data_IF_668557636283
#
_entry.id   IF_668557636283
#
_cell.length_a   1.000
_cell.length_b   1.000
_cell.length_c   1.000
_cell.angle_alpha   90.00
_cell.angle_beta   90.00
_cell.angle_gamma   90.00
#
_symmetry.space_group_name_H-M   'P 1'
#
loop_
_entity.id
_entity.type
_entity.pdbx_description
1 polymer ?
#
# COMPACT_ATOMS: atom_id res chain seq x y z
N UNK A 1 -10.56 6.28 -9.17
CA UNK A 1 -11.01 5.27 -8.49
C UNK A 1 -9.74 5.07 -6.83
N UNK A 2 -10.37 5.39 -5.36
CA UNK A 2 -9.90 5.54 -4.45
C UNK A 2 -9.20 4.14 -4.06
N UNK A 3 -8.93 2.93 -4.79
CA UNK A 3 -8.44 1.75 -4.40
C UNK A 3 -6.85 1.87 -5.42
N UNK A 4 -7.36 2.55 -6.32
CA UNK A 4 -6.07 2.23 -7.22
C UNK A 4 -5.03 3.47 -6.98
N UNK A 5 -5.51 4.47 -6.41
CA UNK A 5 -4.87 5.99 -5.42
C UNK A 5 -3.60 5.06 -4.84
N UNK A 6 -4.66 4.46 -3.86
CA UNK A 6 -3.79 3.90 -2.54
C UNK A 6 -2.26 2.76 -2.90
N UNK A 7 -2.97 1.54 -3.92
CA UNK A 7 -2.15 1.12 -4.26
C UNK A 7 -1.03 1.82 -5.05
N UNK A 8 -1.26 2.54 -6.17
CA UNK A 8 -0.22 3.22 -6.28
C UNK A 8 1.07 4.11 -5.31
N UNK A 9 0.22 4.46 -3.99
CA UNK A 9 0.88 5.23 -2.82
C UNK A 9 1.85 4.23 -2.22
N UNK A 10 1.12 2.80 -2.53
CA UNK A 10 1.90 1.48 -1.72
C UNK A 10 3.48 1.58 -2.26
N UNK A 11 2.78 1.74 -3.67
CA UNK A 11 4.24 1.50 -4.59
C UNK A 11 5.25 1.89 -4.42
N UNK A 12 5.09 3.57 -4.44
CA UNK A 12 6.02 4.73 -3.77
C UNK A 12 6.46 4.30 -2.30
N UNK A 13 5.10 3.81 -0.97
CA UNK A 13 5.73 3.71 0.21
C UNK A 13 7.08 2.46 -0.20
N UNK A 14 6.64 0.96 -0.70
CA UNK A 14 7.42 0.09 -1.16
C UNK A 14 8.53 0.63 -1.49
N UNK A 15 8.87 1.39 -2.52
CA UNK A 15 10.00 1.19 -3.50
C UNK A 15 10.76 2.16 -2.54
N UNK A 16 10.72 3.19 -1.87
CA UNK A 16 11.01 4.02 -0.78
C UNK A 16 11.81 3.65 0.52
N UNK A 17 10.98 2.66 1.21
CA UNK A 17 11.07 2.02 2.59
C UNK A 17 12.17 0.79 2.71
N UNK A 18 11.65 -0.20 0.78
CA UNK A 18 12.71 -1.34 0.84
C UNK A 18 14.65 -1.18 1.10
N UNK A 19 14.73 -1.99 1.62
CA UNK A 19 16.65 -1.35 2.13
C UNK A 19 16.63 -0.06 2.72
N UNK A 20 15.73 0.45 3.24
CA UNK A 20 15.82 1.52 3.79
C UNK A 20 16.36 1.35 5.41
N UNK A 21 17.65 2.22 5.79
CA UNK A 21 18.48 2.08 7.56
C UNK A 21 17.17 3.05 8.15
N UNK A 22 16.41 3.46 7.39
CA UNK A 22 15.44 4.52 8.23
C UNK A 22 14.07 4.09 9.13
N UNK A 23 13.90 4.61 10.01
CA UNK A 23 12.36 4.01 10.52
C UNK A 23 11.44 3.70 9.40
N UNK A 24 10.60 2.71 9.32
CA UNK A 24 9.26 2.51 8.79
C UNK A 24 8.73 2.95 9.29
N UNK A 25 7.63 4.08 8.57
CA UNK A 25 6.21 4.34 9.24
C UNK A 25 5.34 3.61 9.01
N UNK A 26 4.10 3.20 9.61
CA UNK A 26 3.15 3.16 9.56
C UNK A 26 2.37 3.45 8.08
N UNK A 27 1.55 2.63 7.30
CA UNK A 27 1.53 2.68 5.87
C UNK A 27 -0.65 2.80 6.54
N UNK A 28 -1.05 4.25 6.10
CA UNK A 28 -2.26 4.22 6.72
C UNK A 28 -3.85 3.76 6.00
N UNK A 29 -4.25 2.94 6.59
CA UNK A 29 -5.11 1.93 5.55
C UNK A 29 -6.33 2.39 6.34
N UNK A 30 -7.11 3.22 5.77
CA UNK A 30 -8.78 2.81 6.46
C UNK A 30 -9.75 1.92 6.23
N UNK A 31 -10.31 1.49 7.30
CA UNK A 31 -11.14 0.08 7.75
C UNK A 31 -11.71 -0.08 6.53
N UNK A 32 -12.39 1.35 6.20
CA UNK A 32 -13.83 1.42 4.92
C UNK A 32 -13.27 0.72 3.58
N UNK A 33 -11.61 0.84 3.49
CA UNK A 33 -11.06 0.19 1.94
C UNK A 33 -10.56 -0.86 2.01
N UNK A 34 -10.22 -1.62 3.33
CA UNK A 34 -9.33 -2.51 3.34
C UNK A 34 -9.32 -3.74 2.35
N UNK A 35 -10.85 -4.20 2.50
CA UNK A 35 -11.37 -5.42 1.85
C UNK A 35 -10.98 -5.33 0.46
N UNK A 36 -11.26 -3.84 -0.23
CA UNK A 36 -10.93 -3.81 -1.59
C UNK A 36 -9.84 -3.85 -2.35
N UNK A 37 -8.86 -2.81 -1.26
CA UNK A 37 -7.45 -2.97 -1.01
C UNK A 37 -6.65 -4.59 -0.93
N UNK A 38 -7.27 -5.51 -0.29
CA UNK A 38 -6.80 -6.32 0.07
C UNK A 38 -6.88 -7.67 -1.43
N UNK A 39 -8.38 -7.38 -1.99
CA UNK A 39 -9.00 -7.97 -3.62
C UNK A 39 -7.86 -7.28 -4.47
N UNK A 40 -7.33 -6.43 -4.27
CA UNK A 40 -6.39 -5.59 -5.38
C UNK A 40 -5.12 -6.30 -5.16
N UNK A 41 -5.05 -6.30 -3.90
CA UNK A 41 -3.41 -6.90 -3.63
C UNK A 41 -2.84 -8.11 -3.89
N UNK A 42 -3.99 -8.68 -4.13
CA UNK A 42 -3.89 -10.43 -4.65
C UNK A 42 -4.25 -10.44 -5.14
N UNK A 43 -4.81 -9.57 -6.27
CA UNK A 43 -4.95 -9.33 -8.03
C UNK A 43 -3.60 -9.02 -8.63
N UNK A 44 -3.26 -7.81 -7.99
CA UNK A 44 -1.35 -7.36 -8.39
C UNK A 44 -0.51 -7.80 -8.04
N UNK A 45 -0.48 -8.87 -7.25
CA UNK A 45 0.66 -10.20 -6.76
C UNK A 45 1.43 -8.64 -5.78
N UNK A 46 1.39 -8.25 -4.87
CA UNK A 46 1.99 -7.23 -4.70
C UNK A 46 2.32 -6.57 -2.89
#
# INVERSE_FOLDING_TARGET
SHVLQKVCMYFTYKVRYTNSSTEIPEFPIAPEIALELLMAGNFLDC
#
